data_IF_152419317945
#
_entry.id   IF_152419317945
#
_cell.length_a   1.000
_cell.length_b   1.000
_cell.length_c   1.000
_cell.angle_alpha   90.00
_cell.angle_beta   90.00
_cell.angle_gamma   90.00
#
_symmetry.space_group_name_H-M   'P 1'
#
loop_
_entity.id
_entity.type
_entity.pdbx_description
1 polymer ?
#
# COMPACT_ATOMS: atom_id res chain seq x y z
N UNK A 1 -56.51 14.78 -28.29
CA UNK A 1 -56.12 14.71 -26.67
C UNK A 1 -55.26 13.84 -26.42
N UNK A 2 -54.43 13.42 -26.57
CA UNK A 2 -53.76 12.10 -26.04
C UNK A 2 -52.98 12.42 -24.77
N UNK A 3 -53.63 11.85 -23.46
CA UNK A 3 -53.10 12.29 -21.97
C UNK A 3 -51.62 11.44 -21.68
N UNK A 4 -50.74 11.81 -22.37
CA UNK A 4 -48.87 11.70 -21.57
C UNK A 4 -49.28 11.80 -20.02
N UNK A 5 -49.27 10.29 -19.72
CA UNK A 5 -49.07 10.01 -18.09
C UNK A 5 -47.29 9.90 -18.27
N UNK A 6 -46.68 10.65 -17.80
CA UNK A 6 -45.12 10.84 -17.54
C UNK A 6 -45.14 10.15 -16.16
N UNK A 7 -45.32 9.59 -15.64
CA UNK A 7 -44.81 8.68 -14.45
C UNK A 7 -43.19 8.70 -14.62
N UNK A 8 -42.84 9.29 -14.41
CA UNK A 8 -41.64 9.41 -14.00
C UNK A 8 -41.27 8.56 -12.68
N UNK A 9 -41.01 7.24 -12.83
CA UNK A 9 -40.85 6.52 -12.30
C UNK A 9 -39.41 6.41 -12.23
N UNK A 10 -38.40 7.15 -10.82
CA UNK A 10 -37.08 6.78 -10.40
C UNK A 10 -36.65 5.61 -10.62
N UNK A 11 -35.15 5.85 -11.39
CA UNK A 11 -34.48 4.92 -11.92
C UNK A 11 -34.26 3.75 -11.34
N UNK A 12 -35.56 2.74 -11.16
CA UNK A 12 -36.09 1.43 -10.66
C UNK A 12 -34.12 0.71 -11.16
N UNK A 13 -32.94 0.42 -10.04
CA UNK A 13 -32.46 -0.44 -10.30
C UNK A 13 -32.54 -1.43 -10.98
N UNK A 14 -31.65 -2.19 -12.09
CA UNK A 14 -32.42 -3.25 -12.82
C UNK A 14 -31.80 -4.48 -11.56
N UNK A 15 -33.09 -4.73 -11.05
CA UNK A 15 -33.38 -5.81 -10.36
C UNK A 15 -33.03 -7.30 -11.07
N UNK A 16 -31.18 -7.66 -10.61
CA UNK A 16 -31.24 -9.20 -11.68
C UNK A 16 -32.10 -10.46 -11.26
N UNK A 17 -32.98 -10.79 -11.77
CA UNK A 17 -34.01 -11.87 -10.98
C UNK A 17 -32.81 -12.81 -10.83
N UNK A 18 -32.31 -13.41 -11.24
CA UNK A 18 -31.11 -14.51 -11.61
C UNK A 18 -29.67 -14.29 -11.32
N UNK A 19 -29.25 -14.27 -10.37
CA UNK A 19 -27.76 -13.77 -10.62
C UNK A 19 -26.10 -15.32 -11.04
N UNK A 20 -26.96 -16.13 -10.65
CA UNK A 20 -26.48 -17.60 -11.45
C UNK A 20 -27.48 -18.43 -11.73
N UNK A 21 -27.34 -18.95 -13.27
CA UNK A 21 -27.64 -19.80 -14.48
C UNK A 21 -26.71 -20.90 -14.46
N UNK A 22 -27.19 -22.46 -14.09
CA UNK A 22 -26.80 -23.93 -13.50
C UNK A 22 -24.45 -23.39 -13.71
N UNK A 23 -24.48 -23.53 -14.28
CA UNK A 23 -22.59 -23.34 -14.07
C UNK A 23 -21.83 -22.04 -14.19
N UNK A 24 -22.69 -20.85 -14.16
CA UNK A 24 -22.00 -19.42 -14.72
C UNK A 24 -22.86 -18.66 -14.23
N UNK A 25 -22.36 -17.57 -13.99
CA UNK A 25 -23.23 -16.24 -13.70
C UNK A 25 -24.01 -15.72 -14.96
N UNK A 26 -24.83 -15.12 -14.57
CA UNK A 26 -25.74 -14.47 -16.18
C UNK A 26 -24.99 -13.21 -16.28
N UNK A 27 -25.65 -13.03 -17.33
CA UNK A 27 -24.99 -11.41 -17.87
C UNK A 27 -25.18 -9.96 -16.82
N UNK A 28 -26.55 -10.38 -16.01
CA UNK A 28 -26.82 -9.43 -14.85
C UNK A 28 -25.98 -9.43 -13.76
N UNK A 29 -25.53 -10.67 -13.17
CA UNK A 29 -24.46 -11.34 -12.12
C UNK A 29 -23.53 -10.97 -12.36
N UNK A 30 -23.04 -11.09 -13.34
CA UNK A 30 -21.71 -10.49 -13.81
C UNK A 30 -21.15 -9.33 -13.80
N UNK A 31 -22.09 -8.78 -14.03
CA UNK A 31 -21.90 -7.00 -14.41
C UNK A 31 -22.18 -6.30 -12.67
N UNK A 32 -23.06 -7.14 -12.16
CA UNK A 32 -23.52 -6.38 -10.54
C UNK A 32 -22.65 -6.59 -9.52
N UNK A 33 -22.18 -8.31 -9.65
CA UNK A 33 -21.38 -8.66 -8.34
C UNK A 33 -20.16 -8.80 -8.66
N UNK A 34 -19.59 -8.96 -10.04
CA UNK A 34 -18.08 -9.35 -10.07
C UNK A 34 -16.83 -7.98 -10.81
N UNK A 35 -17.61 -7.39 -11.36
CA UNK A 35 -17.24 -6.27 -12.32
C UNK A 35 -17.20 -5.36 -11.13
N UNK A 36 -18.48 -4.35 -10.84
CA UNK A 36 -18.90 -3.82 -9.95
C UNK A 36 -18.13 -3.63 -8.05
N UNK A 37 -17.79 -4.65 -8.00
CA UNK A 37 -17.40 -5.28 -6.67
C UNK A 37 -15.76 -4.97 -6.46
N UNK A 38 -14.90 -5.11 -7.09
CA UNK A 38 -13.55 -4.63 -6.86
C UNK A 38 -13.78 -2.86 -6.94
N UNK A 39 -14.43 -2.16 -7.46
CA UNK A 39 -14.62 -0.48 -7.32
C UNK A 39 -15.12 -0.13 -6.02
N UNK A 40 -16.39 -0.85 -5.66
CA UNK A 40 -16.61 -0.34 -4.24
C UNK A 40 -15.69 -0.97 -2.93
N UNK A 41 -14.63 -2.07 -3.17
CA UNK A 41 -14.00 -2.12 -2.25
C UNK A 41 -12.96 -0.93 -2.46
N UNK A 42 -12.26 -0.51 -3.80
CA UNK A 42 -11.42 0.55 -3.77
C UNK A 42 -11.82 1.85 -3.26
N UNK A 43 -13.32 2.03 -3.22
CA UNK A 43 -13.87 3.36 -2.54
C UNK A 43 -13.76 3.06 -1.09
N UNK A 44 -14.06 2.10 -0.49
CA UNK A 44 -13.89 1.88 0.87
C UNK A 44 -12.36 2.10 1.56
N UNK A 45 -11.48 1.36 0.91
CA UNK A 45 -10.27 1.76 0.99
C UNK A 45 -9.77 2.73 0.82
N UNK A 46 -9.78 3.99 -0.05
CA UNK A 46 -9.47 5.26 0.12
C UNK A 46 -10.17 5.77 1.13
N UNK A 47 -11.86 5.43 1.51
CA UNK A 47 -12.20 6.19 2.66
C UNK A 47 -11.51 5.53 3.74
N UNK A 48 -10.76 4.03 3.96
CA UNK A 48 -9.84 4.31 5.41
C UNK A 48 -8.54 4.69 5.27
N UNK A 49 -7.84 4.97 4.17
CA UNK A 49 -6.40 5.22 4.01
C UNK A 49 -6.65 6.79 4.60
N UNK A 50 -8.11 7.27 3.71
CA UNK A 50 -8.36 8.87 4.68
C UNK A 50 -8.67 9.45 5.52
N UNK A 51 -9.35 8.15 6.53
CA UNK A 51 -9.79 8.33 7.78
C UNK A 51 -7.73 8.11 8.68
N UNK A 52 -7.03 7.09 8.24
CA UNK A 52 -6.00 6.58 9.14
C UNK A 52 -5.04 8.07 8.65
N UNK A 53 -5.25 8.93 7.32
CA UNK A 53 -4.23 10.07 7.24
C UNK A 53 -4.41 11.00 8.34
N UNK A 54 -6.20 11.40 8.18
CA UNK A 54 -6.67 12.27 9.11
C UNK A 54 -6.53 11.89 10.52
N UNK A 55 -6.58 10.59 10.98
CA UNK A 55 -6.39 10.04 12.41
C UNK A 55 -4.93 10.61 12.98
N UNK A 56 -3.66 10.00 11.80
CA UNK A 56 -2.42 10.25 12.03
C UNK A 56 -1.92 12.07 11.98
N UNK A 57 -2.55 12.66 11.52
CA UNK A 57 -2.74 14.34 11.25
C UNK A 57 -3.14 14.92 12.44
N UNK A 58 -4.32 14.46 13.52
CA UNK A 58 -4.79 15.08 14.70
C UNK A 58 -4.51 14.56 15.40
N UNK A 59 -3.95 13.42 15.70
CA UNK A 59 -2.56 13.24 16.66
C UNK A 59 -1.52 13.44 16.47
N UNK A 60 -1.55 14.33 16.56
CA UNK A 60 -0.39 15.73 17.21
C UNK A 60 0.02 14.96 18.75
N UNK A 61 0.29 13.99 18.29
CA UNK A 61 1.13 12.94 19.68
C UNK A 61 2.48 13.63 19.46
N UNK A 62 3.10 14.45 20.20
CA UNK A 62 3.74 14.66 20.39
C UNK A 62 4.79 13.41 21.17
N UNK A 63 4.59 12.23 20.49
CA UNK A 63 6.11 11.41 20.31
C UNK A 63 7.18 12.74 20.35
N UNK A 64 7.37 13.29 21.36
CA UNK A 64 8.62 13.58 21.32
C UNK A 64 9.20 12.12 21.26
N UNK A 65 9.97 11.66 20.25
CA UNK A 65 10.94 10.77 20.05
C UNK A 65 11.53 10.39 22.29
N UNK A 66 11.65 10.33 22.91
CA UNK A 66 12.69 9.94 23.86
C UNK A 66 13.74 9.93 23.26
N UNK A 67 14.28 11.44 22.85
CA UNK A 67 15.26 11.82 22.41
C UNK A 67 16.26 11.08 23.84
N UNK A 68 17.15 9.37 23.50
CA UNK A 68 17.68 9.00 24.08
C UNK A 68 17.72 9.01 25.76
N UNK A 69 17.61 8.82 26.75
CA UNK A 69 17.55 9.29 28.08
C UNK A 69 19.23 9.51 28.54
N UNK A 70 19.64 9.28 27.43
CA UNK A 70 21.30 9.28 27.41
C UNK A 70 21.95 10.64 26.78
N UNK A 71 20.83 11.20 26.32
CA UNK A 71 21.47 13.04 25.65
C UNK A 71 20.91 14.06 26.32
N UNK A 72 19.97 13.64 27.36
CA UNK A 72 19.66 14.84 28.25
C UNK A 72 20.65 15.22 29.12
N UNK A 73 20.94 16.62 29.34
CA UNK A 73 21.94 16.52 30.04
C UNK A 73 21.54 16.58 31.52
N UNK A 74 22.30 15.77 32.27
CA UNK A 74 21.99 15.42 33.67
C UNK A 74 22.18 16.55 34.56
N UNK A 75 22.39 17.90 33.79
CA UNK A 75 22.32 18.81 34.82
C UNK A 75 21.50 19.78 34.31
N UNK A 76 20.64 19.56 33.80
CA UNK A 76 19.16 20.58 33.70
C UNK A 76 18.23 20.22 34.60
N UNK A 77 18.70 19.29 35.53
CA UNK A 77 17.66 19.71 37.04
C UNK A 77 18.50 21.07 37.98
N UNK A 78 18.83 21.71 37.60
CA UNK A 78 18.57 23.10 37.97
C UNK A 78 17.61 23.33 39.12
N UNK A 79 17.47 22.92 40.58
CA UNK A 79 17.16 23.42 41.96
C UNK A 79 17.11 22.25 43.05
N UNK A 80 18.47 21.41 43.50
CA UNK A 80 18.76 21.43 44.57
C UNK A 80 19.99 20.82 45.14
N UNK A 81 20.85 21.96 45.76
CA UNK A 81 22.37 21.49 45.97
C UNK A 81 22.87 20.22 46.59
N UNK A 82 23.46 19.39 46.02
CA UNK A 82 24.65 18.47 46.22
C UNK A 82 25.91 18.52 46.03
N UNK A 83 26.69 19.32 47.02
CA UNK A 83 28.70 18.97 46.71
C UNK A 83 29.39 18.74 45.69
N UNK A 84 29.49 20.17 44.93
CA UNK A 84 30.67 20.11 44.37
C UNK A 84 32.02 20.31 45.03
N UNK A 85 32.72 19.49 44.98
CA UNK A 85 34.23 19.77 45.76
C UNK A 85 34.90 20.18 44.19
N UNK A 86 35.49 20.99 44.72
CA UNK A 86 36.65 21.70 43.35
C UNK A 86 38.03 21.19 43.86
N UNK A 87 38.11 20.75 42.90
CA UNK A 87 39.94 19.96 42.73
C UNK A 87 40.57 20.85 41.51
N UNK A 88 41.00 21.57 42.25
CA UNK A 88 42.33 22.22 41.68
C UNK A 88 43.04 21.40 40.94
N UNK A 89 43.08 21.18 39.91
CA UNK A 89 44.98 20.49 39.31
C UNK A 89 45.17 21.20 38.32
N UNK A 90 46.81 21.53 38.76
CA UNK A 90 47.74 22.58 37.83
C UNK A 90 47.93 22.17 36.47
N UNK A 91 47.90 23.00 35.29
CA UNK A 91 48.47 22.87 34.19
C UNK A 91 49.75 22.15 34.27
N UNK A 92 50.33 20.77 33.44
CA UNK A 92 51.11 21.02 33.27
C UNK A 92 51.35 19.89 31.61
N UNK A 93 52.28 20.69 30.66
CA UNK A 93 52.53 20.17 29.53
C UNK A 93 52.84 19.35 29.03
N UNK A 94 51.79 18.21 28.32
CA UNK A 94 52.45 17.23 27.59
C UNK A 94 51.63 16.56 26.80
N UNK A 95 52.26 16.73 25.21
CA UNK A 95 51.48 16.31 24.49
C UNK A 95 51.05 14.98 23.97
N UNK A 96 49.82 14.38 24.52
CA UNK A 96 49.61 12.96 24.20
C UNK A 96 48.55 12.96 24.96
N UNK A 97 47.04 12.99 24.10
CA UNK A 97 45.44 13.38 24.77
C UNK A 97 44.82 12.44 25.64
N UNK A 98 45.67 12.43 26.77
CA UNK A 98 45.16 11.34 28.19
C UNK A 98 43.77 11.77 27.97
N UNK A 99 43.16 10.79 27.58
CA UNK A 99 41.26 10.85 28.17
C UNK A 99 41.42 10.85 29.50
N UNK A 100 40.61 11.62 29.50
CA UNK A 100 40.47 11.45 31.68
C UNK A 100 39.50 10.27 31.88
N UNK A 101 40.19 10.13 33.05
CA UNK A 101 39.13 8.57 33.20
C UNK A 101 37.60 8.24 33.75
N UNK A 102 37.14 9.72 33.60
CA UNK A 102 35.26 9.79 33.34
C UNK A 102 35.11 9.64 32.05
N UNK A 103 36.05 10.06 30.41
CA UNK A 103 35.92 10.23 29.53
C UNK A 103 36.26 8.32 29.20
N UNK A 104 36.45 7.87 29.60
CA UNK A 104 36.89 6.34 29.75
C UNK A 104 36.11 5.38 30.49
N UNK A 105 35.45 6.07 31.60
CA UNK A 105 34.04 5.16 31.85
C UNK A 105 33.09 5.59 30.93
N UNK A 106 33.09 6.52 30.40
CA UNK A 106 31.41 6.99 29.26
C UNK A 106 31.57 6.67 27.89
N UNK A 107 32.94 5.92 27.69
CA UNK A 107 33.02 5.79 26.06
C UNK A 107 31.66 4.76 25.69
N UNK A 108 30.70 5.56 25.74
CA UNK A 108 29.40 4.84 25.21
C UNK A 108 29.81 3.41 24.07
N UNK A 109 30.82 3.68 22.74
CA UNK A 109 31.51 3.15 22.38
C UNK A 109 31.96 1.91 22.48
N UNK A 110 31.99 1.35 23.93
CA UNK A 110 32.63 0.16 24.47
C UNK A 110 31.53 -1.17 25.22
N UNK A 111 30.59 0.15 25.54
CA UNK A 111 28.87 -0.72 25.94
C UNK A 111 28.42 -1.42 24.78
N UNK A 112 29.01 -2.81 24.68
CA UNK A 112 28.04 -3.70 24.43
C UNK A 112 26.60 -3.60 24.21
N UNK A 113 25.80 -3.53 23.60
CA UNK A 113 24.49 -3.32 24.51
C UNK A 113 24.14 -4.76 24.39
N UNK A 114 23.68 -5.32 25.77
CA UNK A 114 23.47 -6.68 26.38
C UNK A 114 22.32 -6.61 26.90
N UNK A 115 21.37 -7.58 26.54
CA UNK A 115 19.99 -7.45 27.21
C UNK A 115 20.44 -8.30 29.10
N UNK A 116 19.80 -8.15 30.07
CA UNK A 116 20.11 -8.23 31.43
C UNK A 116 20.95 -10.03 31.41
N UNK A 117 20.12 -10.73 30.17
CA UNK A 117 20.12 -12.20 30.25
C UNK A 117 21.97 -12.41 29.42
N UNK A 118 22.83 -11.49 29.38
CA UNK A 118 23.69 -11.00 28.16
C UNK A 118 23.69 -11.55 26.65
N UNK A 119 22.78 -11.77 26.51
CA UNK A 119 22.52 -11.64 24.80
C UNK A 119 22.48 -10.57 24.43
N UNK A 120 23.12 -10.10 23.17
CA UNK A 120 23.62 -8.81 22.57
C UNK A 120 22.06 -8.34 22.02
N UNK A 121 21.39 -7.08 22.31
CA UNK A 121 20.37 -6.73 22.15
C UNK A 121 19.98 -6.07 20.72
N UNK A 122 19.17 -6.64 19.95
CA UNK A 122 18.95 -6.61 18.58
C UNK A 122 19.19 -4.95 18.22
N UNK A 123 20.41 -4.83 17.27
CA UNK A 123 20.79 -3.42 16.74
C UNK A 123 19.97 -3.52 15.27
N UNK A 124 18.91 -2.31 15.52
CA UNK A 124 18.38 -2.55 14.16
C UNK A 124 18.93 -1.71 12.91
N UNK A 125 19.22 -2.13 12.10
CA UNK A 125 20.40 -1.78 11.69
C UNK A 125 19.05 -1.29 9.94
N UNK A 126 19.56 -0.67 9.29
CA UNK A 126 18.76 0.06 8.30
C UNK A 126 18.92 -0.86 7.36
N UNK A 127 18.47 -1.78 6.80
CA UNK A 127 18.83 -2.73 5.22
C UNK A 127 18.19 -1.70 4.23
N UNK A 128 18.86 -0.88 3.17
CA UNK A 128 18.23 -0.43 2.03
C UNK A 128 17.77 -1.53 1.29
N UNK A 129 17.19 -1.50 0.30
CA UNK A 129 16.39 -2.08 -0.69
C UNK A 129 17.41 -2.31 -2.10
N UNK A 130 17.40 -3.72 -2.25
CA UNK A 130 18.42 -4.20 -3.30
C UNK A 130 18.02 -4.07 -4.31
N UNK A 131 18.64 -4.01 -5.87
CA UNK A 131 18.51 -3.57 -7.01
C UNK A 131 17.32 -4.81 -7.72
N UNK A 132 17.35 -5.49 -7.04
CA UNK A 132 16.03 -6.63 -7.60
C UNK A 132 14.94 -6.26 -6.86
N UNK A 133 14.79 -5.79 -5.89
CA UNK A 133 13.09 -5.44 -5.26
C UNK A 133 12.83 -3.67 -6.55
N UNK A 134 13.98 -3.16 -6.64
CA UNK A 134 13.71 -1.60 -7.22
C UNK A 134 13.10 -2.15 -8.61
N UNK A 135 13.73 -3.48 -9.08
CA UNK A 135 13.30 -3.61 -10.86
C UNK A 135 11.53 -4.19 -10.29
N UNK A 136 11.36 -5.21 -9.32
CA UNK A 136 10.22 -5.74 -9.04
C UNK A 136 9.11 -4.59 -8.80
N UNK A 137 9.76 -3.40 -8.34
CA UNK A 137 8.63 -2.49 -8.19
C UNK A 137 8.51 -1.34 -9.47
N UNK A 138 9.34 -1.70 -10.04
CA UNK A 138 9.55 -1.10 -11.78
C UNK A 138 8.53 -1.67 -12.88
N UNK A 139 8.96 -3.14 -12.63
CA UNK A 139 7.65 -4.32 -13.17
C UNK A 139 6.48 -4.19 -13.07
N UNK A 140 6.41 -4.07 -11.47
CA UNK A 140 4.58 -3.91 -11.04
C UNK A 140 4.10 -2.34 -11.98
N UNK A 141 4.95 -1.17 -11.60
CA UNK A 141 4.50 0.08 -12.15
C UNK A 141 3.74 -0.86 -13.80
N UNK A 142 4.97 -1.20 -14.81
CA UNK A 142 4.96 -1.20 -15.86
C UNK A 142 3.59 -2.41 -16.35
N UNK A 143 3.05 -3.08 -15.49
CA UNK A 143 2.03 -3.52 -15.28
C UNK A 143 0.64 -3.58 -15.10
N UNK A 144 0.86 -2.04 -14.49
CA UNK A 144 0.06 -1.47 -13.73
C UNK A 144 -0.92 -0.54 -15.08
N UNK A 145 0.54 0.08 -15.57
CA UNK A 145 0.22 0.99 -16.85
C UNK A 145 -0.36 0.12 -17.81
N UNK A 146 0.10 -1.11 -18.07
CA UNK A 146 -0.74 -2.05 -19.26
C UNK A 146 -2.21 -2.25 -18.70
N UNK A 147 -2.41 -2.58 -17.15
CA UNK A 147 -3.67 -2.87 -17.11
C UNK A 147 -4.76 -1.72 -16.88
N UNK A 148 -4.32 -0.91 -16.76
CA UNK A 148 -5.06 0.75 -17.03
C UNK A 148 -5.04 0.58 -18.52
N UNK A 149 -4.59 0.44 -19.16
CA UNK A 149 -4.63 0.17 -21.17
C UNK A 149 -5.82 -0.29 -21.40
N UNK A 150 -5.40 -1.50 -20.58
CA UNK A 150 -6.57 -2.04 -21.36
C UNK A 150 -8.12 -1.85 -20.34
N UNK A 151 -8.27 -1.81 -19.35
CA UNK A 151 -9.14 -1.10 -19.01
C UNK A 151 -9.77 0.04 -19.55
N UNK A 152 -8.98 0.98 -19.69
CA UNK A 152 -9.70 2.13 -20.70
C UNK A 152 -9.59 1.35 -22.10
N UNK A 153 -9.63 0.34 -22.22
CA UNK A 153 -10.25 0.00 -24.12
C UNK A 153 -11.30 0.48 -24.39
N UNK A 154 -12.40 0.16 -23.08
CA UNK A 154 -13.85 0.54 -23.97
C UNK A 154 -14.44 1.28 -24.64
N UNK A 155 -13.62 2.54 -23.98
CA UNK A 155 -13.87 3.92 -24.33
C UNK A 155 -13.35 4.45 -25.81
N UNK A 156 -11.98 3.35 -26.33
CA UNK A 156 -11.82 3.97 -27.55
C UNK A 156 -12.27 2.59 -28.44
N UNK A 157 -13.05 1.15 -28.00
CA UNK A 157 -13.05 0.33 -28.98
C UNK A 157 -14.12 -0.21 -28.75
N UNK A 158 -15.22 0.24 -29.71
CA UNK A 158 -16.70 0.08 -29.52
C UNK A 158 -17.01 -1.59 -29.56
N UNK A 159 -16.12 -2.19 -30.09
CA UNK A 159 -16.31 -4.19 -30.17
C UNK A 159 -16.13 -4.84 -28.60
N UNK A 160 -15.43 -4.01 -27.62
CA UNK A 160 -15.26 -3.88 -26.47
C UNK A 160 -16.50 -3.90 -26.03
N UNK A 161 -16.68 -2.94 -25.94
CA UNK A 161 -18.02 -1.99 -25.40
C UNK A 161 -19.22 -2.48 -25.08
N UNK A 162 -19.23 -3.45 -26.66
CA UNK A 162 -20.80 -4.48 -26.87
C UNK A 162 -20.54 -4.95 -25.47
N UNK A 163 -19.64 -5.66 -24.69
CA UNK A 163 -20.12 -6.66 -23.38
C UNK A 163 -21.07 -6.08 -22.13
N UNK A 164 -20.83 -4.06 -22.12
CA UNK A 164 -21.47 -3.83 -20.92
C UNK A 164 -22.83 -2.49 -21.59
N UNK A 165 -22.96 -3.13 -23.05
CA UNK A 165 -24.49 -2.52 -23.45
C UNK A 165 -25.45 -2.18 -22.29
N UNK A 166 -25.76 -3.59 -21.31
CA UNK A 166 -26.55 -3.62 -20.64
C UNK A 166 -26.71 -2.22 -19.60
N UNK A 167 -25.11 -2.12 -18.87
CA UNK A 167 -24.74 -1.53 -17.69
C UNK A 167 -23.83 -0.74 -18.07
N UNK A 168 -23.47 0.43 -19.08
CA UNK A 168 -23.01 1.63 -18.99
C UNK A 168 -21.94 1.94 -18.39
N UNK A 169 -22.37 1.75 -16.70
CA UNK A 169 -21.07 2.80 -15.66
C UNK A 169 -20.09 1.40 -15.30
N UNK A 170 -19.96 0.27 -15.60
CA UNK A 170 -19.37 -0.97 -15.77
C UNK A 170 -17.78 -1.01 -15.82
N UNK A 171 -17.57 0.23 -17.32
CA UNK A 171 -16.35 0.42 -17.77
C UNK A 171 -15.43 1.42 -16.49
N UNK A 172 -16.57 2.67 -16.12
CA UNK A 172 -16.35 3.52 -15.39
C UNK A 172 -15.60 2.92 -14.03
N UNK A 173 -16.39 2.04 -13.25
CA UNK A 173 -15.97 1.19 -12.15
C UNK A 173 -14.58 0.76 -12.44
N UNK A 174 -14.36 -0.27 -13.37
CA UNK A 174 -13.05 -0.86 -13.28
C UNK A 174 -12.32 -0.26 -13.73
N UNK A 175 -12.11 1.27 -14.71
CA UNK A 175 -10.98 2.35 -14.62
C UNK A 175 -10.76 3.10 -13.25
N UNK A 176 -11.88 3.20 -12.35
CA UNK A 176 -11.88 3.83 -11.33
C UNK A 176 -11.02 3.05 -10.52
N UNK A 177 -11.26 1.60 -10.35
CA UNK A 177 -10.59 0.69 -9.42
C UNK A 177 -9.21 0.45 -9.75
N UNK A 178 -8.22 0.25 -11.30
CA UNK A 178 -7.18 0.59 -11.91
C UNK A 178 -6.27 1.54 -12.05
N UNK A 179 -7.21 2.97 -12.27
CA UNK A 179 -6.90 4.19 -12.02
C UNK A 179 -6.33 4.50 -10.09
N UNK A 180 -7.02 3.81 -8.88
CA UNK A 180 -6.62 3.85 -8.36
C UNK A 180 -5.13 3.32 -7.92
N UNK A 181 -5.28 1.60 -7.98
CA UNK A 181 -4.19 1.28 -8.34
C UNK A 181 -3.30 1.99 -9.03
N UNK A 182 -3.09 2.41 -10.08
CA UNK A 182 -2.10 3.18 -10.54
C UNK A 182 -1.81 4.45 -9.68
N UNK A 183 -2.28 4.55 -9.21
CA UNK A 183 -2.17 6.07 -8.31
C UNK A 183 -1.08 5.59 -7.01
N UNK A 184 -1.33 4.29 -6.33
CA UNK A 184 -0.33 4.06 -5.47
C UNK A 184 0.47 3.16 -5.69
N UNK A 185 0.63 2.85 -6.82
CA UNK A 185 1.74 2.35 -7.49
C UNK A 185 2.88 3.34 -7.98
N UNK A 186 2.14 4.42 -8.22
CA UNK A 186 3.43 5.66 -8.71
C UNK A 186 3.58 6.18 -7.93
N UNK A 187 3.16 6.04 -6.28
CA UNK A 187 3.31 6.66 -5.51
C UNK A 187 4.56 5.51 -4.47
N UNK A 188 3.93 4.60 -4.96
CA UNK A 188 5.17 3.20 -4.36
C UNK A 188 6.43 3.74 -4.75
N UNK A 189 6.13 3.86 -6.78
CA UNK A 189 7.80 3.91 -7.63
C UNK A 189 8.48 5.52 -7.04
N UNK A 190 7.85 6.32 -6.81
CA UNK A 190 7.88 7.47 -6.39
C UNK A 190 8.99 7.37 -4.70
N UNK A 191 8.36 6.93 -3.97
CA UNK A 191 9.50 6.42 -2.70
C UNK A 191 10.24 5.44 -3.10
N UNK A 192 10.67 4.81 -4.11
CA UNK A 192 11.37 4.21 -3.89
C UNK A 192 12.60 4.68 -3.42
N UNK A 193 13.18 5.66 -3.80
CA UNK A 193 14.53 5.82 -3.45
C UNK A 193 14.84 6.62 -1.70
N UNK A 194 13.63 6.88 -0.93
CA UNK A 194 13.69 7.58 0.19
C UNK A 194 12.52 6.83 1.24
N UNK A 195 12.30 5.63 0.56
CA UNK A 195 11.27 5.03 1.69
C UNK A 195 10.32 5.71 1.75
N UNK A 196 9.14 4.97 2.57
CA UNK A 196 7.64 5.40 2.79
C UNK A 196 8.01 5.90 4.36
N UNK A 197 7.39 7.05 4.60
CA UNK A 197 7.75 7.69 6.15
C UNK A 197 6.75 6.96 6.91
N UNK A 198 7.07 6.56 8.14
CA UNK A 198 6.33 5.47 9.15
C UNK A 198 4.78 6.33 9.30
N UNK A 199 4.41 7.22 9.27
CA UNK A 199 2.98 7.42 9.17
C UNK A 199 2.19 7.54 8.57
N UNK A 200 2.63 6.95 6.74
CA UNK A 200 2.10 6.09 6.26
C UNK A 200 1.78 4.87 6.50
N UNK A 201 0.31 4.65 5.98
CA UNK A 201 0.37 2.54 6.27
C UNK A 201 1.12 2.53 5.02
N UNK A 202 1.45 1.09 5.13
CA UNK A 202 1.88 0.36 4.40
C UNK A 202 1.37 0.05 2.79
N UNK A 203 1.89 0.58 2.05
CA UNK A 203 1.11 0.38 0.68
C UNK A 203 1.06 -0.85 0.02
N UNK A 204 2.05 -1.41 0.34
CA UNK A 204 1.96 -2.88 -0.60
C UNK A 204 1.93 -3.76 -0.18
N UNK A 205 0.92 -3.98 1.09
CA UNK A 205 -0.04 -4.52 1.89
C UNK A 205 -1.15 -4.62 1.67
N UNK A 206 -1.55 -3.08 1.03
CA UNK A 206 -3.00 -2.62 0.72
C UNK A 206 -3.03 -2.89 -0.91
N UNK A 207 -1.94 -2.78 -1.60
CA UNK A 207 -2.20 -2.99 -3.14
C UNK A 207 -2.16 -4.66 -3.53
N UNK A 208 -1.66 -5.33 -2.56
CA UNK A 208 -1.13 -6.74 -2.43
C UNK A 208 -2.45 -7.11 -2.45
N UNK A 209 -3.37 -7.05 -1.03
CA UNK A 209 -4.38 -6.92 -0.83
C UNK A 209 -6.03 -7.13 -1.58
N UNK A 210 -5.61 -6.10 -2.56
CA UNK A 210 -6.46 -5.84 -3.78
C UNK A 210 -6.18 -6.54 -4.85
N UNK A 211 -4.88 -6.59 -4.88
CA UNK A 211 -5.06 -7.54 -6.28
C UNK A 211 -5.57 -9.09 -5.64
N UNK A 212 -5.18 -9.24 -4.43
CA UNK A 212 -5.68 -11.22 -4.49
C UNK A 212 -7.71 -10.93 -4.51
N UNK A 213 -7.89 -9.87 -3.84
CA UNK A 213 -9.38 -10.03 -4.62
C UNK A 213 -9.47 -9.62 -5.59
N UNK A 214 -9.18 -8.81 -6.42
CA UNK A 214 -9.33 -8.78 -7.44
C UNK A 214 -9.26 -9.90 -8.32
N UNK A 215 -8.21 -10.95 -8.50
CA UNK A 215 -7.95 -11.91 -8.42
C UNK A 215 -8.54 -13.24 -8.59
N UNK A 216 -9.70 -13.32 -7.11
CA UNK A 216 -10.46 -14.05 -7.01
C UNK A 216 -11.75 -13.64 -7.89
N UNK A 217 -12.11 -12.46 -7.98
CA UNK A 217 -13.09 -11.93 -9.22
C UNK A 217 -12.67 -12.30 -10.44
N UNK A 218 -11.80 -12.40 -11.05
CA UNK A 218 -11.28 -11.97 -12.43
C UNK A 218 -11.22 -13.84 -12.99
N UNK A 219 -11.17 -14.66 -11.69
CA UNK A 219 -10.79 -16.34 -11.89
C UNK A 219 -12.24 -16.59 -12.85
N UNK A 220 -13.56 -15.93 -12.27
CA UNK A 220 -15.01 -16.58 -12.45
C UNK A 220 -15.12 -15.60 -13.47
N UNK A 221 -14.31 -14.58 -13.70
CA UNK A 221 -14.74 -13.68 -15.37
C UNK A 221 -14.01 -14.67 -16.60
N UNK A 222 -12.33 -15.06 -16.29
CA UNK A 222 -11.74 -16.04 -16.98
C UNK A 222 -12.79 -17.04 -17.51
N UNK A 223 -13.18 -17.79 -16.14
CA UNK A 223 -13.84 -19.21 -16.22
C UNK A 223 -15.14 -18.79 -17.38
N UNK A 224 -15.72 -17.84 -17.57
CA UNK A 224 -16.84 -17.43 -18.33
C UNK A 224 -16.63 -17.25 -19.31
N UNK A 225 -15.26 -16.63 -19.51
CA UNK A 225 -14.89 -16.24 -21.05
C UNK A 225 -14.64 -17.52 -21.64
N UNK A 226 -13.83 -18.21 -21.28
CA UNK A 226 -13.91 -20.09 -21.94
C UNK A 226 -14.42 -20.33 -22.09
N UNK A 227 -15.59 -20.40 -21.35
CA UNK A 227 -16.79 -20.99 -21.64
C UNK A 227 -17.71 -20.23 -22.52
N UNK A 228 -17.41 -19.41 -23.12
CA UNK A 228 -18.21 -18.62 -23.99
C UNK A 228 -19.43 -17.29 -23.90
N UNK A 229 -19.62 -17.68 -22.66
CA UNK A 229 -20.48 -16.92 -21.91
C UNK A 229 -20.30 -15.30 -22.00
N UNK A 230 -19.79 -14.86 -22.89
CA UNK A 230 -19.45 -13.32 -22.98
C UNK A 230 -20.20 -12.92 -24.45
N UNK A 231 -20.75 -11.95 -24.88
CA UNK A 231 -21.51 -11.12 -25.49
C UNK A 231 -20.85 -11.15 -26.83
N UNK A 232 -19.43 -10.89 -26.38
CA UNK A 232 -18.56 -10.00 -27.87
C UNK A 232 -17.20 -11.62 -27.28
N UNK A 233 -16.34 -11.61 -29.13
CA UNK A 233 -15.56 -12.18 -28.84
C UNK A 233 -14.07 -11.61 -28.42
N UNK A 234 -14.00 -9.99 -28.67
CA UNK A 234 -13.37 -9.10 -28.16
C UNK A 234 -13.50 -9.12 -26.57
N UNK A 235 -14.69 -9.04 -26.26
CA UNK A 235 -14.52 -9.05 -24.86
C UNK A 235 -14.28 -10.52 -23.27
N UNK A 236 -14.35 -11.64 -24.36
CA UNK A 236 -13.13 -12.62 -24.05
C UNK A 236 -11.87 -12.56 -23.85
N UNK A 237 -11.85 -12.16 -25.24
CA UNK A 237 -10.41 -11.26 -24.75
C UNK A 237 -9.63 -10.54 -23.79
N UNK A 238 -10.47 -9.82 -23.45
CA UNK A 238 -10.85 -8.47 -22.51
C UNK A 238 -10.25 -9.53 -21.00
N UNK A 239 -11.00 -10.05 -20.78
CA UNK A 239 -11.24 -10.64 -19.53
C UNK A 239 -10.03 -11.88 -19.48
N UNK A 240 -9.36 -12.56 -20.53
CA UNK A 240 -8.29 -13.40 -20.48
C UNK A 240 -7.34 -12.42 -20.15
N UNK A 241 -7.18 -11.52 -21.55
CA UNK A 241 -5.92 -10.37 -21.11
C UNK A 241 -5.70 -10.16 -19.51
N UNK A 242 -7.00 -9.61 -19.05
CA UNK A 242 -7.14 -8.77 -17.55
C UNK A 242 -7.02 -9.83 -16.59
N UNK A 243 -6.86 -11.19 -16.55
CA UNK A 243 -6.54 -12.31 -15.71
C UNK A 243 -4.92 -12.32 -15.54
N UNK A 244 -4.80 -13.11 -16.82
CA UNK A 244 -3.05 -12.83 -17.25
C UNK A 244 -2.54 -11.87 -15.93
N UNK A 245 -2.16 -10.57 -16.92
CA UNK A 245 -1.70 -9.83 -16.42
C UNK A 245 -2.37 -9.33 -14.36
N UNK A 246 -2.82 -9.71 -14.39
CA UNK A 246 -3.60 -9.83 -12.89
C UNK A 246 -2.49 -10.59 -11.78
N UNK A 247 -2.76 -11.69 -12.76
CA UNK A 247 -2.12 -12.85 -11.99
C UNK A 247 -0.50 -12.64 -12.53
N UNK A 248 -0.08 -12.17 -13.39
CA UNK A 248 1.69 -11.74 -13.13
C UNK A 248 1.80 -10.32 -12.05
N UNK A 249 1.03 -9.71 -11.71
CA UNK A 249 0.95 -8.55 -10.71
C UNK A 249 1.08 -9.15 -9.65
N UNK A 250 -0.03 -10.50 -9.05
CA UNK A 250 -0.27 -11.01 -7.83
C UNK A 250 1.19 -11.87 -7.64
N UNK A 251 1.43 -12.50 -8.66
CA UNK A 251 3.17 -12.94 -8.74
C UNK A 251 4.12 -12.00 -8.25
N UNK A 252 4.45 -10.92 -9.03
CA UNK A 252 5.45 -9.79 -8.53
C UNK A 252 5.15 -9.38 -7.23
N UNK A 253 4.34 -8.92 -6.78
CA UNK A 253 3.76 -8.15 -5.48
C UNK A 253 3.73 -9.28 -4.24
N UNK A 254 3.55 -10.42 -4.66
CA UNK A 254 3.60 -11.55 -3.69
C UNK A 254 5.50 -12.40 -3.66
N UNK A 255 6.46 -11.65 -4.85
CA UNK A 255 7.85 -12.14 -4.31
C UNK A 255 8.31 -10.88 -3.87
N UNK A 256 8.00 -10.06 -3.06
CA UNK A 256 8.58 -9.02 -2.37
C UNK A 256 9.22 -10.05 -1.26
N UNK A 257 10.46 -10.06 -0.98
CA UNK A 257 10.78 -9.98 0.49
C UNK A 257 10.88 -8.61 1.23
N UNK A 258 10.68 -7.47 0.95
CA UNK A 258 10.20 -6.07 2.05
C UNK A 258 9.41 -5.35 1.40
N UNK A 259 8.49 -5.34 2.59
CA UNK A 259 7.93 -4.27 2.68
C UNK A 259 8.24 -2.53 2.40
N UNK A 260 6.99 -2.09 2.04
CA UNK A 260 7.22 -0.05 1.97
C UNK A 260 7.72 -0.02 2.95
N UNK A 261 8.07 -0.09 4.52
CA UNK A 261 8.64 0.29 5.52
C UNK A 261 9.80 -0.61 5.72
N UNK A 262 11.12 0.61 6.31
CA UNK A 262 12.30 -0.06 6.22
C UNK A 262 12.33 -1.11 7.73
N UNK A 263 12.53 -2.49 6.93
CA UNK A 263 12.18 -3.59 8.43
C UNK A 263 13.68 -3.04 9.23
N UNK A 264 13.00 -3.20 10.56
CA UNK A 264 14.04 -3.27 11.72
C UNK A 264 14.31 -4.94 11.76
N UNK A 265 15.73 -5.30 11.72
CA UNK A 265 15.80 -6.44 12.15
C UNK A 265 16.16 -6.59 14.19
N UNK A 266 15.44 -6.71 14.84
CA UNK A 266 15.40 -7.36 16.25
C UNK A 266 16.15 -8.46 15.90
#
# INVERSE_FOLDING_TARGET
MQSLNSNETLPSWPVCRHYWDYDDFTTCGKNQLLEKYPAYLAILSVALVLIRLYNTRNTKSSVALRTNSETEPLLCQQQLGFGAVNEVYEEDNSSESQLTIAQKHFDIKETSQKDDDGNPLGTAEIVFRDFSEKLKVALESILLVLQLAISASPFFFKSVAQEWKSDNLVPYYNLVFWGYLFILGAIRLATISNGLGHRLPDLWYHSFFLYTIYLTGSFFLLRSAILGHTNSKYGAWFYISQFFISSLLFLVSGSFNYGDKPVAFE
#
